data_IF_023702124662
#
_entry.id   IF_023702124662
#
_cell.length_a   1.000
_cell.length_b   1.000
_cell.length_c   1.000
_cell.angle_alpha   90.00
_cell.angle_beta   90.00
_cell.angle_gamma   90.00
#
_symmetry.space_group_name_H-M   'P 1'
#
loop_
_entity.id
_entity.type
_entity.pdbx_description
1 polymer ?
#
# COMPACT_ATOMS: atom_id res chain seq x y z
N UNK A 1 18.61 53.29 42.63
CA UNK A 1 18.73 54.32 43.52
C UNK A 1 17.18 54.83 43.90
N UNK A 2 16.76 54.69 44.84
CA UNK A 2 15.36 55.23 45.03
C UNK A 2 15.10 56.39 44.82
N UNK A 3 14.62 57.12 43.89
CA UNK A 3 14.45 58.48 43.46
C UNK A 3 13.59 59.22 44.51
N UNK A 4 14.05 59.98 45.34
CA UNK A 4 13.10 60.67 46.64
C UNK A 4 12.92 62.02 45.95
N UNK A 5 11.20 61.99 45.19
CA UNK A 5 10.54 62.60 45.05
C UNK A 5 9.57 63.63 46.26
N UNK A 6 9.70 64.91 46.30
CA UNK A 6 9.05 65.40 47.07
C UNK A 6 7.66 64.56 46.92
N UNK A 7 6.64 65.02 47.98
CA UNK A 7 5.42 64.13 47.61
C UNK A 7 4.35 65.47 47.03
N UNK A 8 4.71 66.61 46.84
CA UNK A 8 4.07 67.35 46.38
C UNK A 8 4.45 66.81 44.23
N UNK A 9 5.44 66.91 44.25
CA UNK A 9 5.57 66.03 42.59
C UNK A 9 5.40 64.79 42.53
N UNK A 10 5.37 64.05 43.75
CA UNK A 10 4.56 62.51 43.22
C UNK A 10 2.75 62.72 42.86
N UNK A 11 2.36 63.91 43.55
CA UNK A 11 0.92 64.69 43.37
C UNK A 11 0.79 65.01 41.94
N UNK A 12 1.84 65.87 41.60
CA UNK A 12 1.69 66.17 40.20
C UNK A 12 1.57 65.06 38.93
N UNK A 13 2.54 64.02 39.52
CA UNK A 13 2.44 63.03 38.39
C UNK A 13 1.37 62.20 38.21
N UNK A 14 0.39 62.11 39.71
CA UNK A 14 -0.59 61.47 39.37
C UNK A 14 -1.77 61.84 39.45
N UNK A 15 -1.16 63.74 39.22
CA UNK A 15 -2.70 63.76 38.71
C UNK A 15 -2.77 64.30 37.37
N UNK A 16 -1.49 64.08 36.56
CA UNK A 16 -1.34 63.69 35.30
C UNK A 16 -1.71 62.24 34.72
N UNK A 17 -1.89 61.38 35.70
CA UNK A 17 -2.63 60.10 35.40
C UNK A 17 -3.76 59.84 35.77
N UNK A 18 -4.01 60.66 36.53
CA UNK A 18 -5.79 61.20 37.03
C UNK A 18 -6.69 61.76 35.46
N UNK A 19 -5.61 62.46 35.11
CA UNK A 19 -5.95 63.17 33.81
C UNK A 19 -5.91 62.50 32.27
N UNK A 20 -5.12 62.03 32.48
CA UNK A 20 -4.83 60.51 31.02
C UNK A 20 -5.61 59.42 31.44
N UNK A 21 -6.60 59.38 32.54
CA UNK A 21 -7.40 58.67 32.79
C UNK A 21 -6.94 56.67 33.58
N UNK A 22 -5.79 56.85 33.60
CA UNK A 22 -5.06 55.93 34.21
C UNK A 22 -5.57 55.71 35.23
N UNK A 23 -5.49 56.49 36.42
CA UNK A 23 -5.77 56.05 37.85
C UNK A 23 -6.45 56.74 38.30
N UNK A 24 -7.31 56.40 39.03
CA UNK A 24 -8.37 57.55 40.70
C UNK A 24 -7.86 57.71 41.71
N UNK A 25 -7.37 58.96 42.14
CA UNK A 25 -6.95 59.13 43.55
C UNK A 25 -7.97 58.74 44.20
N UNK A 26 -7.67 57.96 45.61
CA UNK A 26 -8.62 58.03 46.78
C UNK A 26 -8.02 58.99 47.63
N UNK A 27 -9.04 60.03 48.46
CA UNK A 27 -8.33 60.48 49.81
C UNK A 27 -9.45 60.31 50.58
N UNK A 28 -9.04 60.32 52.24
CA UNK A 28 -10.71 60.25 52.94
C UNK A 28 -11.42 61.00 52.27
N UNK A 29 -12.41 59.93 52.29
CA UNK A 29 -13.47 60.70 51.56
C UNK A 29 -14.15 61.19 50.45
N UNK A 30 -13.18 60.90 49.47
CA UNK A 30 -13.37 61.33 48.53
C UNK A 30 -12.97 60.80 47.58
N UNK A 31 -13.27 60.42 46.09
CA UNK A 31 -12.06 59.56 45.08
C UNK A 31 -12.35 61.11 43.48
N UNK A 32 -11.11 60.98 43.02
CA UNK A 32 -11.29 61.35 41.67
C UNK A 32 -10.42 60.63 40.00
N UNK A 33 -11.31 60.83 39.92
CA UNK A 33 -11.38 59.87 38.64
C UNK A 33 -11.11 61.66 37.21
N UNK A 34 -10.97 60.66 35.97
CA UNK A 34 -9.89 61.77 34.93
C UNK A 34 -12.07 62.75 34.68
N UNK A 35 -13.18 62.87 35.40
CA UNK A 35 -14.16 63.68 35.36
C UNK A 35 -14.15 64.79 36.74
N UNK A 36 -13.49 64.42 38.02
CA UNK A 36 -13.00 65.12 39.19
C UNK A 36 -11.50 65.93 38.95
N UNK A 37 -10.84 66.32 37.65
CA UNK A 37 -10.07 66.89 37.33
C UNK A 37 -10.14 68.76 38.62
N UNK A 38 -11.28 69.31 37.78
CA UNK A 38 -11.45 70.55 38.17
C UNK A 38 -11.34 70.62 40.00
N UNK A 39 -11.74 69.44 40.59
CA UNK A 39 -11.97 69.26 42.08
C UNK A 39 -10.83 68.66 42.42
N UNK A 40 -9.97 68.39 41.86
CA UNK A 40 -8.45 67.23 42.20
C UNK A 40 -7.66 68.59 41.99
N UNK A 41 -8.10 69.51 41.39
CA UNK A 41 -6.98 70.63 41.30
C UNK A 41 -7.71 71.99 42.45
N UNK A 42 -8.75 72.01 43.17
CA UNK A 42 -9.15 72.63 43.46
C UNK A 42 -9.18 72.40 45.00
N UNK A 43 -8.67 70.73 45.16
CA UNK A 43 -8.41 70.04 46.69
C UNK A 43 -6.40 70.92 47.22
N UNK A 44 -6.50 71.23 48.32
CA UNK A 44 -5.11 71.64 48.86
C UNK A 44 -4.24 70.24 48.77
N UNK A 45 -2.60 71.06 49.44
CA UNK A 45 -1.85 69.72 48.68
C UNK A 45 -1.55 69.20 49.88
N UNK A 46 -1.82 69.95 51.24
CA UNK A 46 -2.06 68.99 52.61
C UNK A 46 -2.62 67.65 52.68
N UNK A 47 -4.42 67.76 52.08
CA UNK A 47 -4.74 66.95 51.44
C UNK A 47 -4.55 65.39 50.63
N UNK A 48 -4.11 65.80 49.69
CA UNK A 48 -3.58 65.57 48.40
C UNK A 48 -2.68 64.76 48.67
N UNK A 49 -1.28 64.94 49.58
CA UNK A 49 -0.55 64.28 49.95
C UNK A 49 -0.73 63.14 50.84
N UNK A 50 -1.81 63.03 51.39
CA UNK A 50 -2.44 61.99 52.61
C UNK A 50 -3.24 61.21 52.05
N UNK A 51 -3.35 60.74 50.54
CA UNK A 51 -3.58 60.24 49.52
C UNK A 51 -3.73 58.56 50.25
N UNK A 52 -5.18 57.61 50.60
CA UNK A 52 -5.05 56.47 51.09
C UNK A 52 -4.70 55.46 50.08
N UNK A 53 -4.62 55.53 49.16
CA UNK A 53 -4.58 54.41 48.05
C UNK A 53 -4.71 55.22 46.52
N UNK A 54 -3.74 54.68 45.38
CA UNK A 54 -4.31 54.59 43.76
C UNK A 54 -5.23 53.03 43.30
N UNK A 55 -6.22 53.49 42.86
CA UNK A 55 -7.08 52.41 42.26
C UNK A 55 -7.01 52.74 40.65
N UNK A 56 -6.78 51.65 39.22
CA UNK A 56 -7.67 51.84 38.43
C UNK A 56 -9.06 52.55 37.68
N UNK A 57 -9.13 53.11 36.78
CA UNK A 57 -10.83 53.81 37.00
C UNK A 57 -11.45 52.71 36.52
N UNK A 58 -12.71 52.64 37.23
CA UNK A 58 -13.54 51.75 36.89
C UNK A 58 -14.40 52.20 35.80
N UNK A 59 -13.88 52.54 34.39
CA UNK A 59 -14.53 53.39 33.25
C UNK A 59 -14.53 51.95 32.30
N UNK A 60 -15.24 51.59 31.50
CA UNK A 60 -14.93 50.41 30.46
C UNK A 60 -13.68 50.98 29.82
N UNK A 61 -12.40 49.92 29.45
CA UNK A 61 -11.72 49.88 28.45
C UNK A 61 -11.98 49.56 27.74
N UNK A 62 -12.61 50.23 26.88
CA UNK A 62 -13.50 50.45 25.58
C UNK A 62 -12.39 50.06 24.42
N UNK A 63 -11.19 50.63 24.30
CA UNK A 63 -10.14 50.75 23.33
C UNK A 63 -9.88 48.68 23.48
N UNK A 64 -9.31 47.92 24.82
CA UNK A 64 -8.43 47.04 24.60
C UNK A 64 -10.06 45.82 24.41
N UNK A 65 -10.97 46.07 24.40
CA UNK A 65 -12.07 45.18 24.41
C UNK A 65 -12.51 45.21 22.80
N UNK A 66 -12.36 46.43 21.88
CA UNK A 66 -12.66 46.67 20.93
C UNK A 66 -11.72 45.74 20.09
N UNK A 67 -10.29 45.75 20.40
CA UNK A 67 -8.93 45.46 19.75
C UNK A 67 -8.78 43.60 19.81
N UNK A 68 -9.48 43.14 21.43
CA UNK A 68 -10.13 41.60 21.55
C UNK A 68 -10.72 41.58 20.63
N UNK A 69 -11.82 42.07 20.46
CA UNK A 69 -12.81 41.32 19.48
C UNK A 69 -12.68 41.24 18.15
N UNK A 70 -11.46 42.49 17.59
CA UNK A 70 -10.83 42.32 16.22
C UNK A 70 -10.06 41.13 16.47
N UNK A 71 -9.33 41.16 17.06
CA UNK A 71 -8.09 40.08 17.38
C UNK A 71 -8.71 38.47 17.13
N UNK A 72 -9.84 38.69 17.61
CA UNK A 72 -10.56 37.38 17.21
C UNK A 72 -11.35 36.76 16.30
N UNK A 73 -11.18 38.04 15.06
CA UNK A 73 -12.28 38.22 13.73
C UNK A 73 -13.76 38.46 13.69
N UNK A 74 -14.36 39.24 15.11
CA UNK A 74 -14.98 39.85 15.59
C UNK A 74 -15.17 41.19 15.28
N UNK A 75 -16.31 41.65 15.40
CA UNK A 75 -16.54 42.98 15.09
C UNK A 75 -16.71 43.78 16.05
N UNK A 76 -15.53 45.52 15.87
CA UNK A 76 -15.51 45.77 17.49
C UNK A 76 -17.04 46.54 18.07
N UNK A 77 -17.50 46.83 17.33
CA UNK A 77 -19.30 47.25 18.11
C UNK A 77 -19.43 46.49 19.30
N UNK A 78 -19.56 44.68 19.35
CA UNK A 78 -19.56 43.90 20.29
C UNK A 78 -18.77 44.67 21.40
N UNK A 79 -18.09 45.32 21.47
CA UNK A 79 -17.63 45.57 22.91
C UNK A 79 -18.45 46.85 23.50
N UNK A 80 -19.23 47.45 22.20
CA UNK A 80 -20.42 48.36 22.79
C UNK A 80 -21.27 47.83 23.66
N UNK A 81 -21.48 46.56 23.14
CA UNK A 81 -22.57 45.28 23.65
C UNK A 81 -22.12 45.25 24.79
N UNK A 82 -21.24 45.05 25.06
CA UNK A 82 -21.10 44.27 26.23
C UNK A 82 -21.08 45.81 27.39
N UNK A 83 -20.49 46.83 27.41
CA UNK A 83 -20.99 48.28 27.99
C UNK A 83 -22.07 48.12 28.43
N UNK A 84 -23.33 47.45 27.39
CA UNK A 84 -24.50 47.58 27.71
C UNK A 84 -25.12 46.25 28.35
N UNK A 85 -24.06 45.94 29.18
CA UNK A 85 -24.38 44.54 30.06
C UNK A 85 -25.63 43.59 28.90
N UNK A 86 -25.23 43.34 28.08
CA UNK A 86 -25.71 41.93 27.44
C UNK A 86 -24.26 41.20 27.28
N UNK A 87 -25.10 39.99 27.25
CA UNK A 87 -23.90 38.78 27.83
C UNK A 87 -23.52 37.60 25.99
N UNK A 88 -24.52 38.44 25.30
CA UNK A 88 -24.53 37.49 24.03
C UNK A 88 -23.04 37.83 23.23
N UNK A 89 -22.50 39.27 23.57
CA UNK A 89 -20.65 39.31 23.30
C UNK A 89 -19.79 38.53 23.76
N UNK A 90 -20.35 38.45 25.48
CA UNK A 90 -19.50 37.81 25.98
C UNK A 90 -18.75 36.13 25.71
N UNK A 91 -20.45 35.54 25.45
CA UNK A 91 -20.54 34.20 25.23
C UNK A 91 -19.43 34.04 23.52
N UNK A 92 -19.95 34.82 22.62
CA UNK A 92 -19.22 34.51 21.51
C UNK A 92 -17.63 34.46 21.97
N UNK A 93 -17.34 36.04 22.74
CA UNK A 93 -15.66 35.75 23.23
C UNK A 93 -15.46 34.69 23.40
N UNK A 94 -15.90 34.13 24.75
CA UNK A 94 -15.54 32.84 25.24
C UNK A 94 -15.36 31.40 24.38
N UNK A 95 -16.69 31.33 23.55
CA UNK A 95 -16.28 30.26 22.05
C UNK A 95 -15.03 30.86 21.29
N UNK A 96 -14.77 31.59 21.02
CA UNK A 96 -13.62 32.18 19.95
C UNK A 96 -12.32 31.95 20.91
N UNK A 97 -12.35 32.06 22.30
CA UNK A 97 -11.19 32.11 22.96
C UNK A 97 -10.72 30.62 23.05
N UNK A 98 -12.08 29.88 23.13
CA UNK A 98 -11.72 28.22 23.50
C UNK A 98 -11.52 27.57 22.21
N UNK A 99 -11.99 28.11 21.15
CA UNK A 99 -11.86 27.74 19.25
C UNK A 99 -10.37 28.09 19.19
N UNK A 100 -9.37 29.14 19.42
CA UNK A 100 -8.34 29.71 19.10
C UNK A 100 -7.11 29.06 20.33
N UNK A 101 -7.54 28.56 21.30
CA UNK A 101 -6.43 27.49 22.34
C UNK A 101 -6.47 26.93 21.49
N UNK A 102 -7.41 25.88 21.20
CA UNK A 102 -7.59 24.41 20.83
C UNK A 102 -6.89 24.68 19.75
N UNK A 103 -6.80 25.06 18.50
CA UNK A 103 -6.30 25.40 17.52
C UNK A 103 -4.50 25.40 17.71
N UNK A 104 -4.41 26.85 18.77
CA UNK A 104 -2.77 26.68 18.86
C UNK A 104 -2.23 24.97 19.42
N UNK A 105 -3.09 24.91 20.43
CA UNK A 105 -2.78 23.44 21.09
C UNK A 105 -2.43 21.97 19.64
N UNK A 106 -3.62 22.16 18.50
CA UNK A 106 -2.81 21.27 17.96
C UNK A 106 -2.04 21.85 16.75
N UNK A 107 -1.79 22.83 16.69
CA UNK A 107 -0.74 23.28 15.71
C UNK A 107 0.77 23.48 16.01
N UNK A 108 0.93 23.54 17.62
CA UNK A 108 1.96 23.13 18.46
C UNK A 108 2.49 21.95 18.42
N UNK A 109 1.19 20.88 18.47
CA UNK A 109 1.67 19.13 17.95
C UNK A 109 1.84 19.33 16.93
N UNK A 110 1.20 19.27 16.00
CA UNK A 110 2.00 19.10 14.17
C UNK A 110 3.18 19.87 14.15
N UNK A 111 3.72 20.73 14.44
CA UNK A 111 5.08 21.69 14.47
C UNK A 111 6.53 20.80 15.61
N UNK A 112 5.68 20.06 16.27
CA UNK A 112 6.60 18.91 16.97
C UNK A 112 6.80 17.98 16.04
N UNK A 113 5.59 17.19 15.44
CA UNK A 113 5.49 15.94 14.19
C UNK A 113 6.59 16.63 13.28
N UNK A 114 6.12 17.70 12.59
CA UNK A 114 6.97 18.58 11.42
C UNK A 114 5.87 18.23 10.46
N UNK A 115 5.96 19.35 9.46
CA UNK A 115 5.07 19.51 8.44
C UNK A 115 5.91 19.73 7.12
N UNK A 116 5.63 18.17 6.67
CA UNK A 116 6.33 17.31 5.19
C UNK A 116 5.10 17.22 4.50
N UNK A 117 5.68 17.58 2.85
CA UNK A 117 4.92 16.99 1.87
C UNK A 117 5.87 16.78 0.77
N UNK A 118 5.94 15.30 0.44
CA UNK A 118 7.18 14.04 -0.26
C UNK A 118 7.95 14.28 -0.11
N UNK A 119 8.83 14.51 1.38
CA UNK A 119 9.73 14.89 1.77
C UNK A 119 10.37 16.23 1.66
N UNK A 120 9.60 17.05 1.63
CA UNK A 120 9.66 18.68 1.36
C UNK A 120 9.31 18.86 2.87
N UNK A 121 10.14 19.56 3.29
CA UNK A 121 10.16 20.14 4.95
C UNK A 121 9.86 22.09 4.67
N UNK A 122 8.16 22.06 4.68
CA UNK A 122 7.50 23.38 4.07
C UNK A 122 7.72 24.11 5.11
N UNK A 123 8.55 24.16 6.33
CA UNK A 123 8.97 24.96 7.29
C UNK A 123 10.77 25.14 7.45
N UNK A 124 10.99 24.69 6.34
CA UNK A 124 12.37 25.02 5.37
C UNK A 124 12.79 26.60 5.41
N UNK A 125 13.44 27.46 6.11
CA UNK A 125 13.75 29.02 5.96
C UNK A 125 12.80 29.38 7.09
N UNK A 126 11.69 28.94 7.49
CA UNK A 126 11.31 29.51 8.99
C UNK A 126 11.92 29.74 10.31
N UNK A 127 11.70 30.00 11.24
CA UNK A 127 11.60 30.14 12.70
C UNK A 127 10.87 29.26 13.00
N UNK A 128 10.42 27.79 13.26
CA UNK A 128 9.50 27.36 14.23
C UNK A 128 9.98 27.44 15.77
N UNK A 129 10.99 27.79 16.39
CA UNK A 129 11.11 27.91 17.39
C UNK A 129 11.42 29.35 17.94
N UNK A 130 10.95 30.58 17.31
CA UNK A 130 10.34 31.64 17.44
C UNK A 130 8.91 31.66 17.73
N UNK A 131 7.80 30.90 16.52
CA UNK A 131 7.11 30.50 16.14
C UNK A 131 6.81 29.20 16.85
N UNK A 132 7.26 29.11 17.69
CA UNK A 132 6.96 28.64 19.22
C UNK A 132 5.93 29.00 20.32
N UNK A 133 7.65 29.83 20.32
CA UNK A 133 7.22 30.64 21.66
C UNK A 133 6.18 31.72 21.66
N UNK A 134 6.24 32.44 20.02
CA UNK A 134 5.04 33.18 20.29
C UNK A 134 3.72 32.70 20.25
N UNK A 135 3.47 31.55 20.01
CA UNK A 135 2.32 30.63 20.23
C UNK A 135 1.86 30.20 21.89
N UNK A 136 2.87 29.53 22.37
CA UNK A 136 3.01 29.49 23.63
C UNK A 136 2.53 30.79 24.28
N UNK A 137 3.14 32.06 23.85
CA UNK A 137 2.63 33.00 24.65
C UNK A 137 1.41 33.24 24.48
N UNK A 138 0.95 33.99 23.04
CA UNK A 138 -0.70 33.49 22.65
C UNK A 138 -1.34 33.27 23.23
N UNK A 139 -0.95 32.17 23.43
CA UNK A 139 -2.21 30.56 24.44
C UNK A 139 -2.41 31.06 25.71
N UNK A 140 -1.33 31.31 26.69
CA UNK A 140 -1.10 31.96 27.93
C UNK A 140 -2.05 32.97 27.87
N UNK A 141 -2.06 33.95 27.16
CA UNK A 141 -2.70 35.06 26.67
C UNK A 141 -4.56 34.63 26.81
N UNK A 142 -4.33 34.31 25.70
CA UNK A 142 -5.75 33.53 25.47
C UNK A 142 -6.87 33.16 26.92
N UNK A 143 -6.04 32.12 27.35
CA UNK A 143 -6.24 31.19 28.69
C UNK A 143 -6.46 32.05 29.29
N UNK A 144 -6.27 33.02 30.23
CA UNK A 144 -6.19 34.43 31.18
C UNK A 144 -7.90 34.83 30.41
N UNK A 145 -8.25 35.34 29.16
CA UNK A 145 -9.26 36.20 28.97
C UNK A 145 -10.14 34.79 29.47
N UNK A 146 -10.33 33.82 29.17
CA UNK A 146 -11.45 33.00 29.99
C UNK A 146 -11.88 33.06 30.97
N UNK A 147 -11.49 33.78 32.33
CA UNK A 147 -11.76 34.47 32.86
C UNK A 147 -12.78 35.24 33.40
N UNK A 148 -12.83 36.32 32.03
CA UNK A 148 -14.15 37.15 31.58
C UNK A 148 -15.02 36.37 31.24
N UNK A 149 -15.99 36.12 31.94
CA UNK A 149 -17.04 35.01 31.91
C UNK A 149 -18.20 35.98 31.28
N UNK A 150 -18.33 37.06 32.67
CA UNK A 150 -19.47 37.97 32.25
C UNK A 150 -19.25 39.33 31.59
N UNK A 151 -20.25 39.85 31.04
CA UNK A 151 -20.25 41.79 31.29
C UNK A 151 -19.43 42.67 32.56
N UNK A 152 -19.61 41.76 33.87
CA UNK A 152 -19.23 42.60 34.51
C UNK A 152 -17.76 42.23 34.90
N UNK A 153 -17.48 41.18 34.88
CA UNK A 153 -15.98 40.57 34.57
C UNK A 153 -14.82 41.75 33.45
N UNK A 154 -15.50 41.52 32.57
CA UNK A 154 -14.76 42.22 31.16
C UNK A 154 -14.79 43.88 31.77
N UNK A 155 -15.84 44.47 32.65
CA UNK A 155 -15.44 46.07 33.28
C UNK A 155 -13.93 45.84 34.23
N UNK A 156 -13.85 44.93 34.33
CA UNK A 156 -12.30 44.77 34.83
C UNK A 156 -11.15 44.02 33.93
N UNK A 157 -11.34 44.50 32.71
CA UNK A 157 -10.23 43.58 31.67
C UNK A 157 -8.85 44.66 31.90
N UNK A 158 -7.93 44.01 32.48
CA UNK A 158 -6.99 44.24 32.61
C UNK A 158 -5.32 44.68 31.81
N UNK A 159 -5.75 44.33 30.44
CA UNK A 159 -4.84 44.36 29.33
C UNK A 159 -5.22 45.54 28.68
N UNK A 160 -4.13 46.63 28.05
CA UNK A 160 -4.39 47.65 27.17
C UNK A 160 -4.28 46.90 25.20
N UNK A 161 -5.07 48.01 24.81
CA UNK A 161 -4.95 47.89 23.28
C UNK A 161 -3.42 47.49 22.91
N UNK A 162 -2.53 47.81 22.90
CA UNK A 162 -1.08 47.50 22.20
C UNK A 162 -0.72 46.32 22.84
N UNK A 163 -0.63 45.61 24.33
CA UNK A 163 -1.14 44.44 24.88
C UNK A 163 -2.40 42.97 23.87
N UNK A 164 -3.15 43.79 23.49
CA UNK A 164 -3.77 43.05 22.86
C UNK A 164 -2.79 42.76 21.53
N UNK A 165 -3.14 43.71 20.89
CA UNK A 165 -2.19 43.67 19.63
C UNK A 165 -0.93 43.24 19.58
N UNK A 166 -0.01 42.88 20.61
CA UNK A 166 1.21 41.83 20.42
C UNK A 166 0.78 40.79 19.88
N UNK A 167 -0.16 40.38 20.26
CA UNK A 167 -0.58 38.84 19.75
C UNK A 167 -1.03 38.72 18.14
N UNK A 168 -1.15 40.04 17.33
CA UNK A 168 -1.39 39.64 16.08
C UNK A 168 -0.91 38.54 15.08
N UNK A 169 0.43 39.08 15.51
CA UNK A 169 1.59 38.36 14.80
C UNK A 169 1.22 36.29 15.23
N UNK A 170 1.31 36.53 16.31
CA UNK A 170 0.69 35.20 16.69
C UNK A 170 -0.04 34.78 16.02
N UNK A 171 -1.72 34.88 15.77
CA UNK A 171 -2.68 34.82 15.35
C UNK A 171 -2.76 34.89 13.60
N UNK A 172 -1.96 35.49 13.40
CA UNK A 172 -1.51 35.06 11.55
C UNK A 172 -0.83 34.26 11.48
N UNK A 173 0.40 33.79 12.15
CA UNK A 173 1.36 32.56 12.14
C UNK A 173 0.41 31.53 12.17
N UNK A 174 -0.64 31.50 13.18
CA UNK A 174 -1.51 30.13 13.38
C UNK A 174 -2.16 29.80 12.35
N UNK A 175 -3.02 31.07 11.16
CA UNK A 175 -3.54 30.84 10.06
C UNK A 175 -2.62 30.62 8.90
N UNK A 176 -1.49 30.36 9.18
CA UNK A 176 -0.60 29.98 7.60
C UNK A 176 -0.14 28.65 8.49
N UNK A 177 0.11 28.44 9.67
CA UNK A 177 0.72 27.28 10.05
C UNK A 177 -0.89 25.88 9.97
N UNK A 178 -2.10 26.61 10.40
CA UNK A 178 -3.12 25.61 10.13
C UNK A 178 -3.54 25.27 8.53
N UNK A 179 -3.44 26.45 7.72
CA UNK A 179 -3.27 26.66 6.26
C UNK A 179 -2.73 24.68 5.42
N UNK A 180 -1.24 25.01 6.24
CA UNK A 180 -0.01 24.17 5.66
C UNK A 180 -0.70 22.34 5.99
N UNK A 181 -1.07 22.57 7.65
CA UNK A 181 -1.85 21.45 8.04
C UNK A 181 -2.47 20.90 7.78
N UNK A 182 -3.95 21.62 7.24
CA UNK A 182 -4.92 20.84 6.37
C UNK A 182 -4.62 20.76 4.78
N UNK A 183 -3.89 21.56 3.87
CA UNK A 183 -2.82 21.05 2.72
C UNK A 183 -2.60 19.83 2.86
N UNK A 184 -1.87 19.46 3.89
CA UNK A 184 -1.22 18.02 3.76
C UNK A 184 -2.45 16.82 3.97
N UNK A 185 -3.20 17.54 5.29
CA UNK A 185 -4.33 16.55 5.35
C UNK A 185 -5.04 16.15 3.91
N UNK A 186 -4.96 17.20 3.07
CA UNK A 186 -5.89 16.73 2.22
C UNK A 186 -5.43 16.24 1.00
N UNK A 187 -4.12 16.21 1.03
CA UNK A 187 -2.87 16.10 -0.41
C UNK A 187 -2.18 15.04 -0.21
N UNK A 188 -2.01 14.69 1.21
CA UNK A 188 -0.90 13.59 2.05
C UNK A 188 -1.65 12.42 1.24
N UNK A 189 -2.57 12.14 1.49
CA UNK A 189 -3.02 10.40 1.51
C UNK A 189 -2.99 10.60 -0.04
N UNK A 190 -3.51 11.38 -0.74
CA UNK A 190 -3.57 10.65 -2.22
C UNK A 190 -1.51 10.77 -2.73
N UNK A 191 -0.90 12.08 -2.13
CA UNK A 191 0.46 11.86 -2.61
C UNK A 191 1.10 10.67 -1.78
N UNK A 192 1.07 10.34 -0.80
CA UNK A 192 1.32 8.80 -0.46
C UNK A 192 0.67 7.96 -1.66
N UNK A 193 0.17 7.80 -1.90
CA UNK A 193 -0.77 6.36 -2.49
C UNK A 193 -0.08 6.63 -4.30
N UNK A 194 0.30 7.78 -4.53
CA UNK A 194 0.81 7.96 -6.18
C UNK A 194 2.44 7.70 -6.02
N UNK A 195 2.93 8.01 -4.65
CA UNK A 195 4.43 7.25 -4.23
C UNK A 195 4.62 5.95 -4.29
N UNK A 196 3.98 5.43 -3.71
CA UNK A 196 3.33 3.87 -4.21
C UNK A 196 3.54 3.66 -5.50
N UNK A 197 2.50 4.01 -6.22
CA UNK A 197 2.26 3.77 -7.27
C UNK A 197 3.61 3.28 -8.43
N UNK A 198 3.89 4.81 -8.37
CA UNK A 198 5.01 4.91 -8.62
C UNK A 198 6.42 3.90 -8.94
N UNK A 199 6.64 3.10 -7.91
CA UNK A 199 7.65 2.41 -7.31
C UNK A 199 7.28 0.52 -8.11
N UNK A 200 5.85 0.44 -8.50
CA UNK A 200 5.09 -0.61 -9.06
C UNK A 200 4.64 -0.53 -10.46
N UNK A 201 5.03 0.04 -11.25
CA UNK A 201 5.26 0.55 -12.36
C UNK A 201 6.61 0.04 -12.94
N UNK A 202 7.02 -0.27 -13.85
CA UNK A 202 8.37 -0.31 -14.71
C UNK A 202 8.51 1.42 -15.27
N UNK A 203 10.03 1.07 -14.98
CA UNK A 203 10.79 2.68 -15.03
C UNK A 203 10.81 3.15 -16.11
N UNK A 204 10.43 2.62 -17.20
CA UNK A 204 10.25 3.25 -18.76
C UNK A 204 9.08 3.47 -19.00
N UNK A 205 7.98 3.53 -18.12
CA UNK A 205 6.12 3.49 -18.53
C UNK A 205 6.08 5.02 -18.46
N UNK A 206 5.49 5.73 -19.56
CA UNK A 206 4.84 7.28 -19.81
C UNK A 206 3.92 7.75 -18.38
N UNK A 207 3.52 7.04 -17.64
CA UNK A 207 3.01 7.77 -16.60
C UNK A 207 3.77 7.83 -14.96
N UNK A 208 5.31 6.98 -14.95
CA UNK A 208 6.08 7.40 -14.26
C UNK A 208 6.60 8.76 -14.57
N UNK A 209 7.10 9.10 -15.96
CA UNK A 209 7.28 10.51 -15.80
C UNK A 209 6.77 11.59 -16.16
N UNK A 210 5.08 11.31 -16.08
CA UNK A 210 4.18 11.84 -15.98
C UNK A 210 3.79 12.85 -14.57
N UNK A 211 4.10 11.11 -13.63
CA UNK A 211 4.11 11.68 -12.53
C UNK A 211 5.64 12.08 -11.71
N UNK A 212 6.39 11.81 -12.39
CA UNK A 212 7.70 12.99 -11.45
C UNK A 212 7.53 14.46 -11.94
N UNK A 213 6.94 14.39 -13.22
CA UNK A 213 6.61 15.90 -13.80
C UNK A 213 5.78 16.99 -12.60
N UNK A 214 4.74 16.10 -12.36
CA UNK A 214 3.62 16.96 -11.68
C UNK A 214 4.23 16.76 -9.83
N UNK A 215 4.67 16.02 -9.46
CA UNK A 215 5.43 15.81 -8.37
C UNK A 215 6.35 17.37 -8.20
N UNK A 216 7.59 17.35 -9.32
CA UNK A 216 8.31 18.73 -9.20
C UNK A 216 7.43 19.92 -9.63
N UNK A 217 6.88 19.94 -10.30
CA UNK A 217 6.06 20.97 -10.61
C UNK A 217 5.34 21.14 -9.38
N UNK A 218 4.53 20.61 -8.51
CA UNK A 218 3.97 20.71 -7.40
C UNK A 218 5.26 21.59 -6.31
N UNK A 219 6.06 20.46 -5.94
CA UNK A 219 7.16 21.01 -5.24
C UNK A 219 7.78 22.40 -5.41
N UNK A 220 8.48 22.30 -6.63
CA UNK A 220 8.92 23.54 -7.42
C UNK A 220 7.67 25.06 -7.30
N UNK A 221 6.48 24.83 -7.23
CA UNK A 221 5.41 25.94 -6.68
C UNK A 221 5.22 25.63 -5.44
N UNK A 222 5.56 24.74 -4.26
CA UNK A 222 5.62 25.29 -2.90
C UNK A 222 6.57 25.53 -2.62
N UNK A 223 7.97 25.76 -3.00
CA UNK A 223 9.01 26.09 -2.75
C UNK A 223 9.14 27.99 -3.22
N UNK A 224 8.40 27.93 -4.09
CA UNK A 224 8.72 29.45 -5.04
C UNK A 224 7.49 30.62 -4.17
N UNK A 225 6.30 29.71 -3.27
CA UNK A 225 5.26 30.33 -2.93
C UNK A 225 5.26 31.27 -1.72
N UNK A 226 4.80 32.27 -1.67
CA UNK A 226 4.47 32.70 -0.40
C UNK A 226 3.15 31.93 -0.05
N UNK A 227 3.83 31.44 1.63
CA UNK A 227 3.09 30.39 2.33
C UNK A 227 1.47 31.03 2.73
N UNK A 228 1.37 31.94 2.67
CA UNK A 228 -0.02 32.90 2.60
C UNK A 228 -0.75 32.82 1.86
N UNK A 229 -0.04 32.50 0.44
CA UNK A 229 -1.70 31.97 -0.69
C UNK A 229 -2.03 30.78 -0.29
N UNK A 230 -1.34 29.66 0.34
CA UNK A 230 -2.58 28.58 0.65
C UNK A 230 -3.49 29.33 1.54
N UNK A 231 -3.65 30.44 1.91
CA UNK A 231 -5.20 30.75 2.54
C UNK A 231 -6.16 30.89 1.77
N UNK A 232 -5.99 30.97 0.34
CA UNK A 232 -6.77 31.48 -0.18
C UNK A 232 -7.28 30.44 -1.09
N UNK A 233 -8.87 29.77 -0.37
CA UNK A 233 -8.55 28.45 -0.93
C UNK A 233 -9.50 28.52 -2.01
N UNK A 234 -9.67 29.60 -2.52
CA UNK A 234 -10.55 29.35 -4.13
C UNK A 234 -10.00 29.97 -5.32
N UNK A 235 -8.74 30.61 -5.33
CA UNK A 235 -8.01 30.98 -6.68
C UNK A 235 -6.58 31.17 -6.50
N UNK A 236 -6.08 30.07 -5.47
CA UNK A 236 -4.89 29.53 -5.61
C UNK A 236 -3.93 28.82 -6.28
N UNK A 237 -2.76 28.66 -6.61
CA UNK A 237 -1.80 27.84 -7.49
C UNK A 237 -2.55 26.48 -7.52
N UNK A 238 -2.29 26.23 -5.87
CA UNK A 238 -2.93 25.15 -5.66
C UNK A 238 -4.33 24.24 -5.74
N UNK A 239 -4.93 24.96 -5.78
CA UNK A 239 -6.41 24.80 -5.86
C UNK A 239 -6.61 23.55 -6.87
N UNK A 240 -6.08 23.32 -7.87
CA UNK A 240 -6.08 22.01 -9.02
C UNK A 240 -5.02 21.11 -8.23
N UNK A 241 -4.62 20.78 -7.35
CA UNK A 241 -3.78 19.70 -7.18
C UNK A 241 -4.30 18.29 -6.80
N UNK A 242 -5.61 18.63 -6.26
CA UNK A 242 -6.64 17.71 -5.71
C UNK A 242 -7.07 16.99 -7.37
N UNK A 243 -7.54 18.10 -8.46
CA UNK A 243 -7.76 17.98 -9.59
C UNK A 243 -6.85 16.76 -10.37
N UNK A 244 -5.45 17.39 -10.39
CA UNK A 244 -4.35 16.93 -11.00
C UNK A 244 -3.76 14.63 -10.55
N UNK A 245 -3.68 15.17 -9.19
CA UNK A 245 -4.06 13.64 -8.77
C UNK A 245 -4.94 12.55 -9.20
N UNK A 246 -6.39 13.17 -8.85
CA UNK A 246 -7.16 11.91 -9.22
C UNK A 246 -7.51 11.71 -10.93
N UNK A 247 -6.72 12.84 -11.60
CA UNK A 247 -6.30 11.84 -12.67
C UNK A 247 -5.18 11.22 -13.07
N UNK A 248 -4.18 11.44 -12.86
CA UNK A 248 -2.93 10.43 -12.16
C UNK A 248 -3.24 8.99 -11.79
N UNK A 249 -4.05 8.72 -10.62
CA UNK A 249 -4.99 8.05 -10.02
C UNK A 249 -5.58 7.08 -11.05
N UNK A 250 -6.35 8.01 -11.39
CA UNK A 250 -7.17 7.30 -12.64
C UNK A 250 -6.04 6.69 -13.78
N UNK A 251 -5.54 7.20 -14.30
CA UNK A 251 -4.49 7.01 -15.86
C UNK A 251 -3.58 5.79 -15.44
N UNK A 252 -3.63 5.70 -13.58
CA UNK A 252 -2.56 4.85 -12.80
C UNK A 252 -3.91 3.41 -13.13
N UNK A 253 -4.87 3.65 -12.82
CA UNK A 253 -5.79 2.54 -12.03
C UNK A 253 -6.05 1.91 -13.62
N UNK A 254 -6.57 2.43 -15.26
CA UNK A 254 -6.67 2.06 -15.80
C UNK A 254 -5.46 1.21 -16.77
N UNK A 255 -4.16 1.78 -16.43
CA UNK A 255 -2.97 1.19 -17.16
C UNK A 255 -2.86 -0.23 -15.94
N UNK A 256 -2.93 -0.30 -14.84
CA UNK A 256 -2.84 -1.48 -13.85
C UNK A 256 -3.57 -1.94 -14.40
N UNK A 257 -5.03 -2.11 -14.75
CA UNK A 257 -6.05 -3.31 -14.90
C UNK A 257 -5.67 -3.79 -15.97
N UNK A 258 -5.39 -3.12 -16.85
CA UNK A 258 -4.70 -3.38 -18.08
C UNK A 258 -3.35 -4.38 -18.32
N UNK A 259 -2.80 -3.67 -17.32
CA UNK A 259 -1.68 -5.36 -17.17
C UNK A 259 -2.27 -6.20 -16.62
N UNK A 260 -2.41 -6.04 -15.26
CA UNK A 260 -2.98 -7.29 -14.40
C UNK A 260 -3.86 -7.97 -15.74
N UNK A 261 -4.86 -7.74 -16.04
CA UNK A 261 -5.78 -8.46 -16.91
C UNK A 261 -4.73 -8.90 -18.29
N UNK A 262 -3.90 -8.57 -18.92
CA UNK A 262 -2.76 -9.68 -18.98
C UNK A 262 -2.14 -10.52 -18.45
N UNK A 263 -1.38 -10.10 -17.09
CA UNK A 263 -0.54 -10.99 -16.79
C UNK A 263 -1.61 -12.41 -15.98
N UNK A 264 -2.47 -12.09 -15.70
CA UNK A 264 -3.33 -13.12 -14.48
C UNK A 264 -4.42 -13.63 -15.28
N UNK A 265 -4.77 -15.30 -15.31
CA UNK A 265 -5.68 -16.00 -15.88
C UNK A 265 -7.13 -15.07 -15.02
N UNK A 266 -8.38 -14.90 -15.80
CA UNK A 266 -9.63 -14.58 -15.74
C UNK A 266 -10.51 -15.57 -15.17
N UNK A 267 -11.88 -15.62 -14.68
CA UNK A 267 -12.17 -16.64 -14.43
C UNK A 267 -12.58 -18.08 -15.09
N UNK A 268 -12.98 -17.69 -16.82
CA UNK A 268 -12.80 -18.78 -17.78
C UNK A 268 -11.33 -19.63 -18.26
N UNK A 269 -10.18 -18.50 -18.27
CA UNK A 269 -8.78 -18.84 -18.21
C UNK A 269 -8.33 -19.74 -17.09
N UNK A 270 -9.41 -19.49 -15.84
CA UNK A 270 -8.56 -20.71 -15.09
C UNK A 270 -9.47 -22.05 -14.79
N UNK A 271 -10.53 -22.02 -15.48
CA UNK A 271 -11.21 -23.11 -15.92
C UNK A 271 -10.42 -23.84 -17.01
N UNK A 272 -10.10 -23.16 -18.08
CA UNK A 272 -9.09 -23.16 -19.27
C UNK A 272 -8.28 -24.34 -18.47
N UNK A 273 -6.97 -23.74 -18.05
CA UNK A 273 -6.02 -24.26 -16.80
C UNK A 273 -6.18 -25.36 -16.04
N UNK A 274 -7.57 -25.21 -15.41
CA UNK A 274 -7.73 -26.86 -15.04
C UNK A 274 -8.23 -27.62 -15.79
N UNK A 275 -8.76 -26.97 -16.63
CA UNK A 275 -9.06 -28.33 -17.73
C UNK A 275 -7.32 -29.25 -18.94
N UNK A 276 -6.77 -28.13 -18.88
CA UNK A 276 -5.45 -28.90 -18.94
C UNK A 276 -5.24 -29.54 -18.32
N UNK A 277 -5.16 -29.56 -16.95
CA UNK A 277 -4.47 -30.16 -15.86
C UNK A 277 -4.78 -31.73 -16.09
N UNK A 278 -6.12 -31.40 -16.18
CA UNK A 278 -7.24 -32.91 -16.41
C UNK A 278 -7.30 -33.80 -18.03
N UNK A 279 -6.75 -32.73 -19.08
CA UNK A 279 -6.47 -33.40 -19.88
C UNK A 279 -6.42 -34.68 -20.15
N UNK A 280 -6.60 -35.60 -21.09
CA UNK A 280 -6.89 -37.07 -21.68
C UNK A 280 -5.30 -36.93 -22.24
N UNK A 281 -4.94 -36.02 -23.22
CA UNK A 281 -3.69 -35.93 -23.85
C UNK A 281 -2.64 -36.00 -22.85
N UNK A 282 -2.66 -35.39 -21.54
CA UNK A 282 -1.69 -35.14 -20.39
C UNK A 282 -1.86 -36.41 -19.59
N UNK A 283 -2.98 -37.24 -19.47
CA UNK A 283 -3.13 -38.48 -19.00
C UNK A 283 -2.40 -39.30 -19.41
N UNK A 284 -2.49 -39.07 -21.03
CA UNK A 284 -1.77 -40.26 -21.85
C UNK A 284 -0.43 -40.45 -21.92
N UNK A 285 0.35 -38.87 -22.11
CA UNK A 285 1.56 -38.53 -21.71
C UNK A 285 2.38 -39.31 -20.23
N UNK A 286 1.21 -38.69 -18.92
CA UNK A 286 1.68 -39.44 -17.90
C UNK A 286 2.21 -41.03 -17.91
N UNK A 287 0.99 -41.61 -18.42
CA UNK A 287 1.44 -42.81 -18.50
C UNK A 287 2.59 -43.67 -19.39
N UNK A 288 2.50 -42.93 -20.69
CA UNK A 288 4.00 -43.09 -21.48
C UNK A 288 5.32 -42.87 -20.63
N UNK A 289 5.01 -42.08 -20.25
CA UNK A 289 6.38 -41.50 -19.54
C UNK A 289 6.74 -43.03 -18.11
N UNK A 290 6.00 -43.59 -17.75
CA UNK A 290 6.76 -45.17 -17.38
C UNK A 290 7.23 -45.80 -18.51
N UNK A 291 7.84 -45.52 -19.47
CA UNK A 291 8.53 -46.35 -20.75
C UNK A 291 9.82 -45.41 -20.37
N UNK A 292 11.22 -46.04 -20.21
CA UNK A 292 12.07 -45.58 -20.18
C UNK A 292 13.01 -44.93 -20.97
N UNK A 293 12.57 -44.94 -21.91
CA UNK A 293 13.22 -44.58 -23.52
C UNK A 293 12.44 -43.08 -23.61
N UNK A 294 11.17 -42.40 -22.69
CA UNK A 294 10.41 -41.13 -22.85
C UNK A 294 10.88 -40.11 -22.26
N UNK A 295 11.10 -38.93 -22.77
CA UNK A 295 11.96 -37.59 -22.63
C UNK A 295 10.60 -37.15 -21.61
N UNK A 296 10.59 -37.57 -19.98
CA UNK A 296 9.78 -37.13 -18.83
C UNK A 296 10.10 -35.95 -18.34
N UNK A 297 11.24 -35.13 -18.86
CA UNK A 297 11.38 -33.83 -18.54
C UNK A 297 10.11 -32.70 -19.30
N UNK A 298 9.98 -33.09 -20.66
CA UNK A 298 8.92 -32.46 -21.21
C UNK A 298 7.71 -32.09 -20.64
N UNK A 299 7.18 -33.02 -19.69
CA UNK A 299 6.22 -33.69 -19.39
C UNK A 299 5.99 -32.44 -17.86
N UNK A 300 6.97 -32.91 -17.41
CA UNK A 300 7.46 -32.05 -15.59
C UNK A 300 7.72 -30.25 -16.29
N UNK A 301 8.49 -29.83 -17.12
CA UNK A 301 8.53 -28.71 -17.56
C UNK A 301 7.44 -27.94 -17.93
N UNK A 302 6.51 -28.69 -18.70
CA UNK A 302 4.94 -28.23 -19.09
C UNK A 302 3.87 -28.13 -18.06
N UNK A 303 4.44 -29.03 -17.15
CA UNK A 303 3.37 -29.01 -15.38
C UNK A 303 3.80 -27.96 -14.71
N UNK A 304 4.85 -27.61 -14.67
CA UNK A 304 5.56 -26.24 -14.21
C UNK A 304 5.30 -25.08 -14.50
N UNK A 305 4.98 -25.28 -16.07
CA UNK A 305 4.56 -23.47 -16.52
C UNK A 305 3.28 -23.80 -16.50
N UNK A 306 2.63 -24.62 -16.62
CA UNK A 306 1.25 -24.58 -16.17
C UNK A 306 0.51 -23.60 -14.70
N UNK A 307 1.12 -24.46 -14.43
CA UNK A 307 1.65 -24.39 -12.93
C UNK A 307 2.15 -22.69 -12.28
N UNK A 308 2.85 -22.02 -13.01
CA UNK A 308 3.45 -21.12 -13.14
C UNK A 308 2.08 -19.73 -13.77
N UNK A 309 1.22 -20.24 -13.93
CA UNK A 309 0.01 -19.21 -14.75
C UNK A 309 -0.58 -19.05 -13.21
N UNK A 310 -0.78 -17.34 -12.60
CA UNK A 310 -1.23 -16.63 -11.88
C UNK A 310 -2.91 -16.26 -12.14
N UNK A 311 -3.87 -16.75 -11.49
CA UNK A 311 -5.32 -16.37 -11.78
C UNK A 311 -5.80 -15.40 -10.50
N UNK A 312 -6.43 -14.48 -11.10
CA UNK A 312 -6.56 -13.71 -10.26
C UNK A 312 -8.08 -12.54 -11.23
N UNK A 313 -8.83 -12.62 -10.89
CA UNK A 313 -10.22 -11.56 -11.12
C UNK A 313 -11.07 -11.33 -10.03
N UNK A 314 -11.02 -10.90 -8.58
CA UNK A 314 -11.16 -9.98 -7.83
C UNK A 314 -10.93 -8.71 -7.78
N UNK A 315 -9.79 -8.36 -8.47
CA UNK A 315 -9.50 -7.11 -8.33
C UNK A 315 -10.75 -6.01 -8.95
N UNK A 316 -10.54 -4.82 -8.16
CA UNK A 316 -11.61 -4.03 -8.62
C UNK A 316 -11.20 -2.66 -8.64
N UNK A 317 -11.77 -1.36 -9.46
CA UNK A 317 -11.12 0.28 -8.97
C UNK A 317 -10.96 0.46 -7.63
N UNK A 318 -12.38 0.09 -7.19
CA UNK A 318 -12.72 0.49 -5.95
C UNK A 318 -11.24 -0.06 -4.81
N UNK A 319 -10.41 -1.34 -5.16
CA UNK A 319 -9.71 -1.54 -4.40
C UNK A 319 -8.13 -0.93 -4.60
N UNK A 320 -8.19 -0.36 -5.50
CA UNK A 320 -6.91 0.29 -6.38
C UNK A 320 -6.94 1.72 -5.61
N UNK A 321 -8.56 2.35 -5.39
CA UNK A 321 -8.12 3.55 -4.82
C UNK A 321 -7.96 3.25 -3.24
N UNK A 322 -7.61 2.69 -2.87
CA UNK A 322 -6.85 2.00 -1.02
C UNK A 322 -5.66 2.15 -1.47
N UNK A 323 -5.66 1.37 -2.50
CA UNK A 323 -4.33 0.86 -2.77
C UNK A 323 -3.57 0.65 -4.12
N UNK A 324 -2.34 1.32 -4.71
CA UNK A 324 -2.54 1.38 -6.18
C UNK A 324 -1.77 -0.28 -6.37
N UNK A 325 -1.97 -1.16 -5.40
CA UNK A 325 -1.67 -2.97 -5.59
C UNK A 325 -2.49 -3.49 -5.50
N UNK A 326 -2.91 -4.78 -6.19
CA UNK A 326 -3.93 -5.78 -6.23
C UNK A 326 -4.05 -6.17 -4.85
N UNK A 327 -4.91 -6.34 -3.92
CA UNK A 327 -4.42 -6.70 -2.33
C UNK A 327 -4.99 -8.16 -2.52
N UNK A 328 -5.49 -8.62 -3.97
CA UNK A 328 -5.98 -10.31 -3.96
C UNK A 328 -4.77 -10.98 -4.21
N UNK A 329 -4.01 -10.28 -5.36
CA UNK A 329 -2.71 -11.21 -5.82
C UNK A 329 -0.95 -10.74 -5.86
N UNK A 330 -1.11 -9.27 -5.62
CA UNK A 330 0.01 -8.49 -4.79
C UNK A 330 0.79 -8.25 -5.95
N UNK A 331 0.14 -8.35 -7.11
CA UNK A 331 0.32 -8.02 -8.57
C UNK A 331 1.53 -6.69 -8.73
N UNK A 332 2.86 -6.89 -9.22
CA UNK A 332 4.16 -5.99 -9.44
C UNK A 332 4.39 -5.74 -10.77
N UNK A 333 4.00 -5.08 -11.70
CA UNK A 333 4.52 -5.10 -13.27
C UNK A 333 6.24 -4.52 -13.35
N UNK A 334 6.81 -4.05 -12.52
CA UNK A 334 7.89 -4.00 -12.61
C UNK A 334 8.94 -4.77 -12.25
N UNK A 335 8.11 -6.25 -11.47
CA UNK A 335 9.11 -7.32 -10.63
C UNK A 335 8.95 -8.15 -12.09
N UNK A 336 7.58 -8.51 -12.36
CA UNK A 336 6.84 -9.60 -13.15
C UNK A 336 7.05 -9.94 -14.40
N UNK A 337 7.05 -8.59 -15.28
CA UNK A 337 7.55 -7.62 -16.60
C UNK A 337 8.34 -7.49 -17.04
N UNK A 338 9.38 -7.24 -15.98
CA UNK A 338 10.94 -6.94 -16.53
C UNK A 338 11.71 -8.42 -16.71
N UNK A 339 11.17 -9.63 -15.81
CA UNK A 339 11.70 -11.31 -16.16
C UNK A 339 11.07 -11.52 -17.42
N UNK A 340 10.61 -11.03 -18.34
CA UNK A 340 10.50 -12.08 -19.59
C UNK A 340 11.53 -11.85 -20.34
N UNK A 341 12.08 -10.59 -20.61
CA UNK A 341 12.43 -10.22 -21.76
C UNK A 341 12.61 -9.59 -22.66
N UNK A 342 10.97 -9.68 -22.86
CA UNK A 342 10.29 -8.64 -23.76
C UNK A 342 10.05 -7.21 -23.81
N UNK A 343 10.23 -6.84 -22.57
CA UNK A 343 9.18 -5.90 -22.09
C UNK A 343 7.71 -6.07 -21.82
N UNK A 344 7.07 -6.39 -22.91
CA UNK A 344 5.81 -6.29 -22.94
C UNK A 344 4.94 -7.59 -22.06
N UNK A 345 4.26 -7.80 -21.25
CA UNK A 345 3.34 -9.24 -20.63
C UNK A 345 2.61 -9.48 -21.77
N UNK A 346 3.18 -11.13 -21.81
CA UNK A 346 2.78 -12.22 -22.39
C UNK A 346 1.37 -12.42 -21.91
N UNK A 347 0.00 -12.23 -22.82
CA UNK A 347 -1.14 -12.76 -22.25
C UNK A 347 -1.19 -13.95 -21.63
N UNK A 348 -1.74 -14.33 -20.30
CA UNK A 348 -1.60 -15.47 -20.06
C UNK A 348 -2.41 -16.39 -20.60
N UNK A 349 -3.40 -16.03 -21.36
CA UNK A 349 -4.29 -16.49 -22.15
C UNK A 349 -3.71 -17.35 -22.85
N UNK A 350 -3.07 -16.48 -23.82
CA UNK A 350 -2.33 -16.47 -24.95
C UNK A 350 -1.53 -17.91 -24.48
N UNK A 351 -0.83 -17.70 -23.48
CA UNK A 351 -0.23 -18.71 -22.82
C UNK A 351 -0.61 -20.29 -22.87
N UNK A 352 -1.87 -20.41 -22.34
CA UNK A 352 -2.85 -21.33 -22.28
C UNK A 352 -2.80 -21.95 -23.60
N UNK A 353 -3.31 -21.05 -24.85
CA UNK A 353 -3.27 -21.40 -25.89
C UNK A 353 -2.30 -22.27 -26.83
N UNK A 354 -1.08 -21.62 -26.60
CA UNK A 354 0.25 -22.30 -26.75
C UNK A 354 0.76 -23.83 -25.80
N UNK A 355 -0.11 -23.47 -24.54
CA UNK A 355 0.45 -24.85 -24.06
C UNK A 355 -0.79 -25.89 -23.97
N UNK A 356 -1.74 -25.67 -25.16
CA UNK A 356 -3.12 -26.65 -25.63
C UNK A 356 -2.29 -27.34 -27.07
N UNK A 357 -1.63 -26.39 -27.49
CA UNK A 357 -0.77 -26.79 -28.83
C UNK A 357 -0.17 -27.30 -28.68
N UNK A 358 1.41 -27.01 -27.82
CA UNK A 358 2.30 -28.13 -27.03
C UNK A 358 1.88 -29.53 -27.01
N UNK A 359 0.92 -30.03 -26.29
CA UNK A 359 0.18 -31.15 -25.92
C UNK A 359 0.07 -31.68 -26.88
N UNK A 360 -0.26 -31.33 -28.02
CA UNK A 360 -0.42 -32.26 -29.53
C UNK A 360 0.95 -32.26 -30.06
N UNK A 361 1.63 -31.15 -30.27
CA UNK A 361 2.98 -31.63 -30.26
C UNK A 361 3.71 -32.53 -29.49
N UNK A 362 3.80 -32.98 -28.67
CA UNK A 362 3.95 -33.85 -27.38
C UNK A 362 3.50 -34.81 -28.07
N UNK A 363 2.24 -34.93 -28.20
CA UNK A 363 2.03 -36.38 -28.23
C UNK A 363 2.15 -36.98 -29.82
N UNK A 364 2.43 -36.66 -30.29
CA UNK A 364 2.93 -36.45 -31.98
C UNK A 364 4.52 -36.88 -31.85
N UNK A 365 5.08 -36.06 -31.36
CA UNK A 365 6.94 -36.41 -31.10
C UNK A 365 6.88 -37.71 -30.52
N UNK A 366 6.11 -38.37 -29.18
CA UNK A 366 5.90 -39.27 -28.21
C UNK A 366 5.90 -41.24 -29.19
N UNK A 367 4.48 -40.17 -29.74
CA UNK A 367 3.93 -41.45 -30.98
C UNK A 367 5.14 -41.77 -31.75
N UNK A 368 5.94 -40.50 -33.31
CA UNK A 368 6.20 -40.92 -33.87
C UNK A 368 8.03 -41.71 -32.74
N UNK A 369 8.74 -41.02 -31.76
CA UNK A 369 9.60 -42.04 -30.73
C UNK A 369 9.39 -43.54 -30.78
N UNK A 370 8.01 -43.85 -30.63
CA UNK A 370 7.59 -45.46 -30.25
C UNK A 370 7.80 -45.69 -31.39
N UNK A 371 7.24 -45.14 -32.38
CA UNK A 371 6.90 -45.85 -33.59
C UNK A 371 8.38 -46.37 -34.12
N UNK A 372 9.42 -45.51 -34.36
CA UNK A 372 10.70 -45.60 -34.75
C UNK A 372 11.45 -46.63 -33.89
N UNK A 373 11.43 -46.83 -32.87
CA UNK A 373 12.10 -47.59 -31.76
C UNK A 373 11.26 -49.11 -32.33
N UNK A 374 9.75 -48.90 -32.52
CA UNK A 374 9.54 -50.42 -33.06
C UNK A 374 9.70 -50.81 -34.17
N UNK A 375 9.83 -50.10 -35.30
CA UNK A 375 10.79 -50.50 -36.41
C UNK A 375 12.04 -50.81 -36.20
N UNK A 376 12.74 -50.40 -35.76
CA UNK A 376 14.38 -51.40 -35.54
C UNK A 376 14.06 -53.29 -35.50
N UNK A 377 14.93 -53.31 -37.02
CA UNK A 377 14.61 -55.24 -37.24
C UNK A 377 14.67 -55.86 -35.43
N UNK A 378 15.34 -55.30 -34.87
CA UNK A 378 15.84 -56.04 -33.71
C UNK A 378 14.47 -56.41 -32.55
N UNK A 379 13.71 -55.13 -33.01
CA UNK A 379 12.73 -55.26 -31.79
C UNK A 379 11.72 -55.48 -32.56
N UNK A 380 11.52 -55.78 -34.40
CA UNK A 380 10.49 -56.09 -34.53
C UNK A 380 10.51 -57.42 -34.53
N UNK A 381 11.57 -58.49 -34.30
CA UNK A 381 12.27 -60.03 -34.09
C UNK A 381 11.78 -60.34 -32.62
N UNK A 382 11.85 -59.18 -31.48
CA UNK A 382 10.97 -59.68 -29.83
C UNK A 382 9.63 -59.60 -30.48
N UNK A 383 8.84 -58.72 -31.04
CA UNK A 383 7.33 -58.62 -31.22
C UNK A 383 6.88 -59.71 -31.54
N UNK A 384 7.80 -60.42 -32.70
CA UNK A 384 7.23 -61.32 -33.61
C UNK A 384 7.00 -63.26 -32.77
N UNK A 385 8.47 -62.87 -32.04
CA UNK A 385 8.74 -64.25 -31.67
C UNK A 385 8.66 -64.24 -29.95
N UNK A 386 8.68 -62.97 -29.33
CA UNK A 386 9.10 -63.39 -27.65
C UNK A 386 7.81 -62.36 -26.99
N UNK A 387 6.58 -62.48 -27.61
CA UNK A 387 5.56 -61.76 -27.19
C UNK A 387 4.31 -62.70 -27.11
N UNK A 388 3.14 -62.85 -26.61
CA UNK A 388 2.39 -63.66 -26.41
C UNK A 388 1.00 -62.98 -27.22
N UNK A 389 0.10 -64.05 -28.07
CA UNK A 389 -0.40 -63.65 -29.40
C UNK A 389 -1.46 -61.69 -29.30
N UNK A 390 -1.84 -62.24 -27.56
CA UNK A 390 -2.72 -60.96 -27.34
C UNK A 390 -2.18 -59.87 -27.17
N UNK A 391 -0.93 -59.43 -26.38
CA UNK A 391 0.08 -58.38 -26.81
C UNK A 391 0.73 -57.94 -28.34
N UNK A 392 0.89 -59.10 -28.75
CA UNK A 392 1.31 -58.98 -30.69
C UNK A 392 0.44 -58.11 -31.31
N UNK A 393 -1.24 -58.58 -31.15
CA UNK A 393 -2.11 -58.02 -31.81
C UNK A 393 -2.32 -56.61 -31.50
N UNK A 394 -2.19 -56.44 -29.95
CA UNK A 394 -2.35 -54.88 -29.62
C UNK A 394 -1.05 -54.00 -30.02
N UNK A 395 0.55 -54.29 -29.99
CA UNK A 395 1.56 -53.74 -30.88
C UNK A 395 1.38 -53.52 -32.06
N UNK A 396 1.07 -54.68 -32.92
CA UNK A 396 0.54 -54.73 -34.25
C UNK A 396 -0.50 -53.23 -34.38
N UNK A 397 -1.35 -53.59 -34.28
CA UNK A 397 -2.35 -52.58 -34.44
C UNK A 397 -1.58 -51.14 -34.03
N UNK A 398 -1.34 -50.81 -33.25
CA UNK A 398 -0.57 -49.84 -33.46
C UNK A 398 0.39 -49.22 -34.17
N UNK A 399 1.16 -50.45 -34.82
CA UNK A 399 2.29 -50.13 -36.04
C UNK A 399 1.74 -49.57 -37.18
N UNK A 400 0.35 -50.21 -37.39
CA UNK A 400 -0.47 -50.66 -38.57
C UNK A 400 -0.71 -48.93 -38.95
N UNK A 401 -2.31 -48.59 -37.37
CA UNK A 401 -2.56 -47.32 -37.42
C UNK A 401 -1.29 -46.24 -37.45
N UNK A 402 -0.42 -46.02 -36.72
CA UNK A 402 0.58 -45.16 -36.83
C UNK A 402 -0.29 -44.13 -35.58
N UNK A 403 -1.31 -44.69 -35.20
CA UNK A 403 -1.56 -43.26 -34.23
C UNK A 403 -1.88 -44.35 -32.52
N UNK A 404 -1.56 -43.58 -31.45
CA UNK A 404 -2.20 -44.01 -30.07
C UNK A 404 -3.34 -45.16 -29.88
N UNK A 405 -3.64 -45.75 -29.18
CA UNK A 405 -4.97 -46.25 -28.60
C UNK A 405 -5.39 -45.27 -28.25
N UNK A 406 -6.78 -45.31 -28.41
CA UNK A 406 -8.12 -44.12 -28.08
C UNK A 406 -7.53 -44.32 -26.28
N UNK A 407 -8.04 -45.41 -25.78
CA UNK A 407 -7.60 -45.36 -24.11
C UNK A 407 -5.90 -46.29 -24.25
N UNK A 408 -4.63 -45.95 -23.87
CA UNK A 408 -3.58 -45.92 -23.46
C UNK A 408 -3.85 -46.73 -21.94
N UNK A 409 -3.88 -47.99 -21.93
CA UNK A 409 -4.21 -48.77 -20.86
C UNK A 409 -2.90 -49.74 -20.40
N UNK A 410 -2.38 -49.78 -18.91
CA UNK A 410 -1.97 -50.30 -18.75
C UNK A 410 -1.53 -51.25 -19.21
N UNK A 411 -1.97 -52.25 -19.85
CA UNK A 411 -1.09 -53.30 -20.58
C UNK A 411 -0.48 -52.79 -21.96
N UNK A 412 -1.15 -51.70 -22.73
CA UNK A 412 0.04 -51.34 -23.83
C UNK A 412 1.13 -50.83 -23.32
N UNK A 413 1.29 -50.22 -21.93
CA UNK A 413 2.40 -49.50 -21.52
C UNK A 413 3.16 -50.48 -20.92
N UNK A 414 3.11 -51.07 -20.63
CA UNK A 414 4.03 -52.60 -19.75
C UNK A 414 4.21 -53.35 -21.30
N UNK A 415 3.48 -53.71 -22.29
CA UNK A 415 4.15 -54.42 -23.25
C UNK A 415 5.02 -53.47 -24.09
N UNK A 416 4.49 -52.34 -24.24
CA UNK A 416 6.07 -51.55 -24.95
C UNK A 416 7.14 -51.45 -23.92
N UNK A 417 7.28 -51.25 -23.06
CA UNK A 417 7.93 -51.06 -21.60
C UNK A 417 8.76 -52.14 -21.80
N UNK A 418 8.42 -53.27 -21.91
CA UNK A 418 8.95 -54.99 -21.96
C UNK A 418 9.70 -55.40 -23.17
N UNK A 419 9.09 -54.40 -24.42
CA UNK A 419 10.00 -55.07 -25.79
C UNK A 419 10.84 -53.99 -26.01
N UNK A 420 10.74 -52.56 -25.34
CA UNK A 420 11.93 -51.40 -25.69
C UNK A 420 12.89 -51.91 -24.64
N UNK A 421 12.56 -52.09 -23.50
CA UNK A 421 13.75 -52.51 -22.40
C UNK A 421 15.05 -53.84 -23.24
N UNK A 422 14.65 -54.19 -24.28
CA UNK A 422 15.62 -55.18 -24.95
C UNK A 422 15.34 -57.01 -24.41
N UNK A 423 14.35 -57.68 -25.22
CA UNK A 423 14.03 -58.75 -24.60
C UNK A 423 15.04 -59.54 -25.10
N UNK A 424 15.07 -60.67 -24.42
CA UNK A 424 16.53 -61.84 -24.35
C UNK A 424 15.88 -63.22 -24.66
N UNK A 425 15.55 -63.91 -25.71
CA UNK A 425 15.43 -64.97 -26.16
C UNK A 425 16.35 -65.91 -25.26
N UNK A 426 15.19 -66.97 -24.48
CA UNK A 426 15.81 -68.06 -23.66
C UNK A 426 15.29 -69.11 -24.67
N UNK A 427 16.35 -70.20 -25.49
CA UNK A 427 15.80 -71.60 -25.86
C UNK A 427 15.53 -72.66 -25.15
N UNK A 428 14.61 -73.24 -24.90
CA UNK A 428 15.04 -74.56 -24.40
C UNK A 428 14.46 -75.74 -25.36
N UNK A 429 15.12 -76.57 -25.81
CA UNK A 429 15.52 -77.44 -26.85
C UNK A 429 13.98 -78.45 -26.29
N UNK A 430 13.14 -79.11 -26.76
CA UNK A 430 12.21 -80.32 -26.29
C UNK A 430 12.74 -81.38 -25.83
N UNK A 431 13.98 -81.75 -26.42
CA UNK A 431 14.66 -83.09 -26.07
C UNK A 431 15.20 -83.00 -25.10
N UNK A 432 16.25 -81.62 -24.15
CA UNK A 432 16.71 -81.20 -23.24
C UNK A 432 15.51 -81.72 -22.14
N UNK A 433 14.87 -80.59 -21.94
CA UNK A 433 13.90 -81.06 -20.99
C UNK A 433 13.00 -82.26 -20.99
N UNK A 434 12.47 -82.55 -21.72
CA UNK A 434 12.19 -84.49 -21.90
C UNK A 434 13.60 -85.08 -20.95
N UNK A 435 14.81 -85.16 -20.89
CA UNK A 435 15.80 -85.50 -20.82
C UNK A 435 15.60 -85.42 -19.02
N UNK A 436 15.61 -83.94 -18.60
CA UNK A 436 15.39 -83.66 -17.24
C UNK A 436 14.21 -84.65 -16.96
N UNK A 437 13.15 -84.68 -17.03
CA UNK A 437 11.68 -85.73 -16.75
C UNK A 437 11.83 -86.56 -17.27
N UNK A 438 12.83 -87.32 -18.04
CA UNK A 438 12.85 -88.78 -17.96
C UNK A 438 13.74 -88.96 -16.65
N UNK A 439 15.21 -88.33 -16.19
CA UNK A 439 15.89 -88.49 -15.34
C UNK A 439 15.57 -88.53 -14.30
N UNK A 440 14.13 -87.63 -14.06
CA UNK A 440 13.61 -87.82 -12.50
C UNK A 440 13.23 -89.31 -11.61
N UNK A 441 13.08 -90.20 -12.30
CA UNK A 441 12.02 -91.51 -12.15
C UNK A 441 10.78 -90.79 -11.22
N UNK A 442 10.44 -91.94 -10.71
CA UNK A 442 9.02 -91.59 -10.10
C UNK A 442 9.35 -90.46 -8.49
N UNK A 443 8.86 -89.33 -8.60
CA UNK A 443 9.06 -87.78 -8.19
C UNK A 443 7.76 -87.46 -7.88
N UNK A 444 7.78 -86.70 -6.38
CA UNK A 444 7.03 -86.31 -5.63
C UNK A 444 6.28 -84.92 -6.44
N UNK A 445 5.52 -83.88 -6.54
CA UNK A 445 4.76 -82.80 -7.42
C UNK A 445 6.80 -81.73 -7.04
N UNK A 446 6.82 -81.89 -5.65
CA UNK A 446 7.90 -80.90 -5.53
C UNK A 446 9.12 -81.02 -6.12
N UNK A 447 9.80 -82.24 -5.96
CA UNK A 447 10.88 -82.44 -6.88
C UNK A 447 10.63 -82.18 -8.33
N UNK A 448 9.78 -82.37 -8.88
CA UNK A 448 9.23 -82.55 -10.37
C UNK A 448 9.52 -80.82 -10.64
N UNK A 449 9.08 -79.74 -9.54
CA UNK A 449 8.78 -78.47 -9.98
C UNK A 449 10.29 -78.08 -9.49
N UNK A 450 10.97 -78.13 -8.78
CA UNK A 450 12.18 -78.15 -8.24
C UNK A 450 13.62 -78.07 -9.84
N UNK A 451 13.33 -79.38 -10.12
CA UNK A 451 14.54 -79.63 -11.34
C UNK A 451 14.04 -78.79 -12.62
N UNK A 452 12.51 -78.78 -13.22
CA UNK A 452 12.42 -77.91 -14.11
C UNK A 452 13.00 -76.05 -13.69
N UNK A 453 12.56 -75.59 -12.31
CA UNK A 453 13.03 -74.62 -11.39
C UNK A 453 14.86 -74.47 -11.77
N UNK A 454 15.56 -75.40 -11.66
CA UNK A 454 16.77 -75.68 -11.68
C UNK A 454 17.67 -75.58 -12.78
N UNK A 455 16.91 -75.82 -13.58
CA UNK A 455 17.13 -75.95 -14.84
C UNK A 455 16.73 -74.72 -16.08
N UNK A 456 16.02 -73.78 -16.00
CA UNK A 456 15.80 -72.70 -15.91
C UNK A 456 16.40 -71.85 -15.67
N UNK A 457 16.81 -71.32 -13.93
CA UNK A 457 17.61 -70.81 -13.43
C UNK A 457 19.22 -71.10 -14.40
N UNK A 458 19.69 -72.31 -14.38
CA UNK A 458 20.72 -72.48 -15.46
C UNK A 458 20.86 -71.37 -16.52
N UNK A 459 19.74 -71.88 -16.76
CA UNK A 459 19.76 -71.22 -18.70
C UNK A 459 19.48 -69.84 -18.24
N UNK A 460 18.78 -68.89 -17.28
CA UNK A 460 19.03 -67.74 -17.14
C UNK A 460 19.53 -66.81 -15.90
N UNK A 461 20.82 -68.16 -15.82
CA UNK A 461 21.86 -67.75 -14.74
C UNK A 461 22.76 -65.79 -15.42
N UNK A 462 22.73 -65.15 -14.32
CA UNK A 462 22.80 -63.77 -15.52
C UNK A 462 22.89 -63.11 -16.22
N UNK A 463 21.31 -63.28 -16.23
CA UNK A 463 20.54 -62.37 -17.20
C UNK A 463 19.59 -61.79 -15.93
N UNK A 464 19.23 -60.30 -16.55
CA UNK A 464 17.63 -60.20 -16.24
C UNK A 464 16.48 -60.53 -16.57
N UNK A 465 15.97 -61.33 -15.26
CA UNK A 465 14.88 -62.11 -15.55
C UNK A 465 13.84 -61.34 -15.76
N UNK A 466 13.35 -60.26 -15.79
CA UNK A 466 12.23 -59.02 -16.25
C UNK A 466 11.81 -59.09 -17.73
N UNK A 467 13.91 -59.37 -18.41
CA UNK A 467 13.45 -59.35 -19.80
C UNK A 467 13.69 -60.82 -20.80
N UNK A 468 13.57 -61.52 -20.04
CA UNK A 468 13.77 -63.30 -20.18
C UNK A 468 12.39 -63.45 -20.48
N UNK A 469 12.44 -64.04 -22.26
CA UNK A 469 11.13 -65.19 -22.50
C UNK A 469 11.88 -66.33 -22.76
N UNK A 470 11.07 -67.67 -22.37
CA UNK A 470 11.63 -68.54 -22.58
C UNK A 470 10.83 -68.91 -23.67
N UNK A 471 11.66 -69.82 -25.00
CA UNK A 471 11.24 -69.94 -25.82
C UNK A 471 11.25 -72.11 -26.00
N UNK A 472 10.11 -72.23 -26.41
CA UNK A 472 10.51 -73.71 -26.65
C UNK A 472 10.67 -74.05 -28.14
N UNK A 473 12.12 -74.70 -27.86
CA UNK A 473 12.29 -75.17 -29.14
C UNK A 473 12.28 -76.76 -29.99
#
# INVERSE_FOLDING_TARGET
>A
GGSRLEPEWVTVLVAALVYSGDMVLAIPGRKFDATGLQQLAATGMDELVRFKHLEQPKEWNLPALKALFELLGMTPGMAQLVTQGKDEPVQNLQQAVGKIVKRIVMTRQALREGLSFWGLDLLAGTDPAGQAGGLDEAKAFFESIQAYSSPGKLKNFRYSAPEVFAHEKAAKTLDELDALREFIMNHGPNASWLSTAEAVLPAEHDWIDRMKTTRKEILDGLNQTDLTQLLIKSRGPFSEIGARFQKLKKDYTITYIGLHTKARLGLNDDKRKAGLLGDQRLQTLLKLAGIDLMPRRQITDYRNRLAGLKSCFALTEQDLDASPICPHCGFRPSVEIGVTGSGLPVHSSQQLDQMDEQLDLIIEQWTKTLLNNLDDPMTQANVNELLHEDDKQVIQSFMDSKELPDQVDDNFVQTLKTILAGLQKVPVKKAELMKIVSNLGPSTPQEFKRAISDYVDILTRGKDINKVRIVLE
#
